data_IF_329983722490
#
_entry.id   IF_329983722490
#
_cell.length_a   1.000
_cell.length_b   1.000
_cell.length_c   1.000
_cell.angle_alpha   90.00
_cell.angle_beta   90.00
_cell.angle_gamma   90.00
#
_symmetry.space_group_name_H-M   'P 1'
#
loop_
_entity.id
_entity.type
_entity.pdbx_description
1 polymer ?
#
# COMPACT_ATOMS: atom_id res chain seq x y z
N UNK A 1 26.56 -6.93 -5.57
CA UNK A 1 25.48 -8.27 -4.75
C UNK A 1 24.08 -7.36 -5.45
N UNK A 2 23.70 -6.42 -5.52
CA UNK A 2 21.95 -6.11 -6.04
C UNK A 2 21.98 -6.58 -7.42
N UNK A 3 22.99 -6.35 -8.10
CA UNK A 3 22.77 -6.92 -9.27
C UNK A 3 22.62 -8.30 -9.44
N UNK A 4 23.49 -8.93 -8.70
CA UNK A 4 23.34 -10.76 -8.39
C UNK A 4 21.93 -11.13 -7.60
N UNK A 5 21.36 -10.39 -7.08
CA UNK A 5 20.60 -10.66 -6.18
C UNK A 5 19.02 -10.42 -7.22
N UNK A 6 19.16 -9.16 -8.10
CA UNK A 6 18.14 -8.82 -9.55
C UNK A 6 18.14 -10.15 -10.53
N UNK A 7 19.36 -10.53 -10.40
CA UNK A 7 19.46 -11.33 -11.85
C UNK A 7 19.20 -13.05 -11.65
N UNK A 8 18.54 -13.42 -10.20
CA UNK A 8 18.51 -14.57 -9.74
C UNK A 8 17.02 -14.66 -9.01
N UNK A 9 16.29 -13.28 -9.33
CA UNK A 9 14.51 -13.30 -9.21
C UNK A 9 13.84 -13.26 -10.53
N UNK A 10 13.69 -14.03 -11.44
CA UNK A 10 12.73 -13.63 -12.70
C UNK A 10 11.78 -14.26 -12.44
N UNK A 11 11.45 -15.09 -11.53
CA UNK A 11 9.93 -15.55 -11.49
C UNK A 11 9.54 -15.47 -9.98
N UNK A 12 8.09 -15.49 -10.04
CA UNK A 12 7.41 -15.37 -8.91
C UNK A 12 7.69 -17.02 -7.79
N UNK A 13 8.04 -18.17 -8.71
CA UNK A 13 8.62 -19.25 -7.47
C UNK A 13 9.90 -19.62 -6.58
N UNK A 14 11.13 -18.49 -7.91
CA UNK A 14 12.07 -17.99 -7.13
C UNK A 14 12.10 -17.25 -5.83
N UNK A 15 10.99 -16.13 -5.81
CA UNK A 15 10.46 -16.23 -4.57
C UNK A 15 9.99 -16.75 -3.49
N UNK A 16 9.06 -17.40 -3.65
CA UNK A 16 8.34 -18.56 -3.19
C UNK A 16 8.86 -19.43 -2.65
N UNK A 17 9.62 -19.93 -3.29
CA UNK A 17 10.54 -21.37 -2.82
C UNK A 17 11.77 -21.51 -2.26
N UNK A 18 12.74 -20.25 -2.41
CA UNK A 18 14.31 -19.82 -2.04
C UNK A 18 14.54 -19.12 -1.48
N UNK A 19 13.60 -18.06 -1.16
CA UNK A 19 14.31 -16.41 -1.08
C UNK A 19 14.84 -16.16 0.96
N UNK A 20 15.47 -16.50 1.14
CA UNK A 20 15.76 -16.13 2.86
C UNK A 20 14.93 -14.85 3.10
N UNK A 21 14.60 -14.33 4.27
CA UNK A 21 13.89 -13.49 5.04
C UNK A 21 15.48 -12.73 5.00
N UNK A 22 16.06 -13.16 5.70
CA UNK A 22 17.99 -12.36 5.54
C UNK A 22 18.08 -11.26 4.67
N UNK A 23 18.19 -11.79 3.15
CA UNK A 23 17.97 -11.20 1.93
C UNK A 23 17.69 -10.40 1.81
N UNK A 24 15.95 -9.96 2.11
CA UNK A 24 15.17 -8.94 2.64
C UNK A 24 15.71 -7.80 3.44
N UNK A 25 15.80 -8.26 4.33
CA UNK A 25 16.35 -7.21 5.27
C UNK A 25 17.44 -6.94 5.10
N UNK A 26 19.00 -7.60 4.17
CA UNK A 26 19.54 -6.94 3.77
C UNK A 26 19.74 -5.81 2.64
N UNK A 27 18.72 -6.01 1.71
CA UNK A 27 18.08 -4.90 0.75
C UNK A 27 17.83 -3.88 1.03
N UNK A 28 16.98 -4.51 2.33
CA UNK A 28 16.07 -3.16 3.13
C UNK A 28 17.51 -2.25 3.84
N UNK A 29 18.74 -2.54 4.29
CA UNK A 29 19.57 -2.35 5.59
C UNK A 29 20.78 -1.39 4.35
N UNK A 30 20.45 -1.76 2.92
CA UNK A 30 21.33 -1.41 2.11
C UNK A 30 20.37 0.10 1.51
N UNK A 31 19.29 0.08 1.24
CA UNK A 31 18.59 1.20 1.23
C UNK A 31 18.35 2.18 2.08
N UNK A 32 18.45 1.68 3.42
CA UNK A 32 18.31 2.66 4.73
C UNK A 32 19.75 3.50 4.51
N UNK A 33 20.94 2.73 4.30
CA UNK A 33 22.27 3.47 4.76
C UNK A 33 22.87 4.06 3.49
N UNK A 34 22.17 4.10 2.09
CA UNK A 34 22.22 4.87 0.98
C UNK A 34 21.47 6.02 1.21
N UNK A 35 22.40 7.35 0.75
CA UNK A 35 22.03 8.73 0.57
C UNK A 35 20.43 8.99 0.07
N UNK A 36 19.28 9.31 0.03
CA UNK A 36 18.47 9.75 -0.33
C UNK A 36 18.46 9.80 -2.16
N UNK A 37 19.39 10.65 -2.36
CA UNK A 37 19.49 10.95 -3.77
C UNK A 37 20.95 10.39 -4.79
N UNK A 38 20.77 8.94 -4.18
CA UNK A 38 21.29 7.81 -4.53
C UNK A 38 20.77 6.98 -4.77
N UNK A 39 19.70 6.54 -4.45
CA UNK A 39 18.72 5.71 -4.68
C UNK A 39 18.19 5.77 -5.75
N UNK A 40 18.80 4.44 -6.57
CA UNK A 40 18.73 3.95 -8.16
C UNK A 40 17.62 2.77 -8.60
N UNK A 41 16.87 3.00 -9.69
CA UNK A 41 16.35 1.77 -9.82
C UNK A 41 16.79 0.27 -9.53
N UNK A 42 17.99 0.22 -9.78
CA UNK A 42 18.59 -0.79 -10.07
C UNK A 42 18.75 -1.58 -8.04
N UNK A 43 18.41 -0.35 -6.80
CA UNK A 43 18.88 -0.30 -5.60
C UNK A 43 17.36 -1.08 -5.12
N UNK A 44 16.56 -0.97 -5.86
CA UNK A 44 15.43 -0.47 -5.23
C UNK A 44 14.98 -1.62 -5.82
N UNK A 45 14.93 -2.25 -7.20
CA UNK A 45 14.45 -3.44 -7.83
C UNK A 45 14.21 -4.63 -7.32
N UNK A 46 15.12 -5.34 -6.63
CA UNK A 46 14.79 -6.48 -5.43
C UNK A 46 13.66 -6.46 -4.52
N UNK A 47 13.48 -5.16 -4.39
CA UNK A 47 12.49 -4.77 -3.00
C UNK A 47 11.69 -4.71 -3.77
N UNK A 48 10.89 -4.39 -5.31
CA UNK A 48 10.01 -4.39 -6.02
C UNK A 48 9.45 -5.83 -5.60
N UNK A 49 10.18 -6.59 -6.42
CA UNK A 49 10.24 -8.12 -6.80
C UNK A 49 10.27 -8.78 -5.51
N UNK A 50 10.62 -8.40 -4.21
CA UNK A 50 9.86 -9.05 -2.92
C UNK A 50 8.74 -8.60 -2.65
N UNK A 51 8.00 -7.14 -2.78
CA UNK A 51 6.97 -6.72 -2.58
C UNK A 51 6.16 -7.39 -3.05
N UNK A 52 5.98 -7.56 -4.29
CA UNK A 52 5.26 -8.13 -5.52
C UNK A 52 5.05 -9.91 -5.12
N UNK A 53 6.09 -10.34 -5.26
CA UNK A 53 6.20 -12.10 -5.13
C UNK A 53 6.35 -12.67 -3.94
N UNK A 54 6.49 -11.63 -2.67
CA UNK A 54 7.10 -12.35 -1.42
C UNK A 54 5.33 -12.92 -0.91
N UNK A 55 5.52 -13.67 0.38
CA UNK A 55 5.01 -13.75 1.41
C UNK A 55 4.53 -12.69 1.94
N UNK A 56 3.25 -12.83 2.79
CA UNK A 56 2.60 -11.74 3.93
C UNK A 56 3.86 -11.51 4.86
N UNK A 57 4.78 -12.03 5.21
CA UNK A 57 5.32 -12.24 5.96
C UNK A 57 6.86 -11.27 5.34
N UNK A 58 7.03 -11.29 4.70
CA UNK A 58 8.14 -10.55 3.72
C UNK A 58 7.87 -9.41 4.04
N UNK A 59 6.29 -8.81 3.37
CA UNK A 59 6.00 -6.98 3.33
C UNK A 59 6.22 -6.67 4.89
N UNK A 60 5.25 -7.76 5.74
CA UNK A 60 5.51 -7.26 7.01
C UNK A 60 7.12 -7.25 7.81
N UNK A 61 7.38 -7.69 7.01
CA UNK A 61 9.11 -7.46 8.09
C UNK A 61 9.51 -6.14 7.50
N UNK A 62 9.52 -5.57 5.74
CA UNK A 62 9.43 -4.45 4.89
C UNK A 62 8.85 -3.58 5.92
N UNK A 63 7.65 -3.48 6.33
CA UNK A 63 7.18 -2.40 6.98
C UNK A 63 7.32 -2.18 8.36
N UNK A 64 7.99 -3.29 9.34
CA UNK A 64 8.32 -3.33 10.75
C UNK A 64 10.05 -3.11 10.30
N UNK A 65 10.85 -3.00 9.40
CA UNK A 65 11.95 -2.67 9.60
C UNK A 65 11.61 -0.43 8.91
N UNK A 66 10.84 -0.45 8.42
CA UNK A 66 10.42 1.12 8.17
C UNK A 66 10.61 1.76 7.08
N UNK A 67 11.07 0.51 6.11
CA UNK A 67 11.10 0.77 4.41
C UNK A 67 10.56 1.96 3.78
N UNK A 68 9.02 2.16 4.39
CA UNK A 68 7.89 3.25 3.50
C UNK A 68 8.58 4.30 4.05
N UNK A 69 8.79 4.62 5.64
CA UNK A 69 9.43 5.54 5.87
C UNK A 69 10.92 6.10 5.34
N UNK A 70 11.83 5.41 5.03
CA UNK A 70 12.86 5.26 4.49
C UNK A 70 12.80 5.73 3.30
N UNK A 71 11.90 5.28 2.25
CA UNK A 71 11.53 5.76 1.14
C UNK A 71 10.84 6.74 0.71
N UNK A 72 9.96 6.96 1.65
CA UNK A 72 9.55 8.70 1.39
C UNK A 72 9.74 9.98 0.57
N UNK A 73 11.42 10.07 1.70
CA UNK A 73 11.90 11.18 1.05
C UNK A 73 12.29 11.26 -0.43
N UNK A 74 12.43 9.75 -0.96
CA UNK A 74 13.31 9.62 -2.28
C UNK A 74 12.06 9.88 -3.18
N UNK A 75 10.67 9.96 -3.02
CA UNK A 75 9.50 10.86 -3.87
C UNK A 75 10.16 11.76 -4.34
N UNK A 76 10.37 12.22 -3.93
CA UNK A 76 10.84 13.81 -4.05
C UNK A 76 11.97 13.91 -5.34
N UNK A 77 12.42 12.85 -6.26
CA UNK A 77 13.26 12.78 -7.25
C UNK A 77 12.37 13.23 -8.43
N UNK A 78 13.05 13.68 -9.16
CA UNK A 78 12.75 14.05 -10.73
C UNK A 78 11.92 12.46 -12.06
N UNK A 79 12.51 11.73 -11.33
CA UNK A 79 12.83 10.19 -11.73
C UNK A 79 11.18 10.00 -11.81
N UNK A 80 10.25 10.03 -12.58
CA UNK A 80 8.62 9.64 -12.49
C UNK A 80 9.05 7.83 -12.85
N UNK A 81 9.11 7.07 -13.23
CA UNK A 81 9.67 5.67 -12.68
C UNK A 81 10.15 5.27 -11.59
N UNK A 82 10.96 6.10 -10.85
CA UNK A 82 11.45 5.84 -9.81
C UNK A 82 10.51 6.19 -8.73
N UNK A 83 9.55 7.00 -8.71
CA UNK A 83 8.60 7.20 -7.68
C UNK A 83 7.36 6.28 -7.89
N UNK A 84 6.94 6.05 -9.43
CA UNK A 84 6.08 4.90 -9.26
C UNK A 84 6.15 3.57 -8.82
N UNK A 85 7.60 2.93 -8.89
CA UNK A 85 8.33 1.81 -8.39
C UNK A 85 8.38 2.21 -7.29
N UNK A 86 8.60 2.92 -6.37
CA UNK A 86 8.37 3.26 -4.55
C UNK A 86 7.16 2.93 -4.26
N UNK A 87 6.23 3.97 -4.73
CA UNK A 87 4.43 3.87 -4.74
C UNK A 87 4.29 2.42 -4.56
N UNK A 88 4.31 1.65 -5.68
CA UNK A 88 3.84 0.40 -5.72
C UNK A 88 4.20 -0.45 -4.93
N UNK A 89 5.94 -0.40 -4.34
CA UNK A 89 6.46 -0.80 -3.29
C UNK A 89 5.31 -0.85 -1.82
N UNK A 90 5.02 0.50 -1.86
CA UNK A 90 4.43 0.82 -0.91
C UNK A 90 2.87 0.60 -0.81
N UNK A 91 2.08 0.43 -1.94
CA UNK A 91 0.67 -0.34 -2.17
C UNK A 91 0.96 -1.79 -2.16
N UNK A 92 1.93 -2.52 -2.28
CA UNK A 92 2.31 -4.17 -2.04
C UNK A 92 2.68 -4.30 -0.85
N UNK A 93 3.42 -3.42 0.09
CA UNK A 93 3.48 -4.05 1.31
C UNK A 93 1.95 -3.52 2.32
N UNK A 94 1.18 -2.71 2.22
CA UNK A 94 0.13 -2.56 2.76
C UNK A 94 -0.81 -3.39 2.20
N UNK A 95 -1.05 -3.86 1.39
CA UNK A 95 -1.89 -4.49 0.17
C UNK A 95 -1.86 -6.09 1.06
N UNK A 96 -0.67 -6.58 1.15
CA UNK A 96 -0.25 -7.94 1.30
C UNK A 96 0.38 -8.27 2.64
N UNK A 97 0.73 -7.46 3.47
CA UNK A 97 1.09 -7.46 5.05
C UNK A 97 -0.67 -7.40 5.93
N UNK A 98 -1.21 -6.26 5.60
CA UNK A 98 -2.62 -6.57 5.89
C UNK A 98 -3.51 -8.09 6.02
N UNK A 99 -2.95 -8.76 4.77
CA UNK A 99 -3.77 -10.14 4.94
C UNK A 99 -3.07 -11.08 6.21
N UNK A 100 -2.01 -11.14 5.80
CA UNK A 100 -1.58 -11.83 7.43
C UNK A 100 -1.88 -11.58 8.71
N UNK A 101 -2.43 -10.31 9.10
CA UNK A 101 -2.80 -10.01 10.02
C UNK A 101 -4.61 -10.63 10.33
N UNK A 102 -5.31 -10.14 9.27
CA UNK A 102 -6.49 -11.14 8.90
C UNK A 102 -6.65 -12.58 9.02
N UNK A 103 -5.70 -13.34 8.47
CA UNK A 103 -5.54 -14.14 9.19
C UNK A 103 -5.21 -15.28 10.59
N UNK A 104 -4.32 -13.99 10.72
CA UNK A 104 -3.93 -14.66 12.42
C UNK A 104 -5.11 -13.99 13.89
N UNK A 105 -6.15 -13.69 13.20
CA UNK A 105 -6.77 -13.28 14.35
C UNK A 105 -8.17 -14.87 14.55
N UNK A 106 -7.94 -14.92 16.17
CA UNK A 106 -8.45 -16.33 16.80
C UNK A 106 -9.66 -16.46 16.60
N UNK A 107 -10.19 -17.24 15.77
CA UNK A 107 -11.41 -17.91 15.91
C UNK A 107 -11.84 -17.75 16.66
N UNK A 108 -13.15 -17.00 17.57
CA UNK A 108 -13.76 -17.05 18.75
C UNK A 108 -14.45 -18.63 18.86
N UNK A 109 -13.72 -19.26 19.83
CA UNK A 109 -14.27 -20.03 19.98
C UNK A 109 -15.77 -20.35 20.53
N UNK A 110 -16.88 -20.51 19.79
CA UNK A 110 -18.07 -20.62 19.73
C UNK A 110 -17.57 -21.71 20.62
N UNK A 111 -17.59 -21.46 22.14
CA UNK A 111 -17.95 -22.65 23.60
C UNK A 111 -19.59 -22.91 23.77
N UNK A 112 -20.43 -23.44 22.58
CA UNK A 112 -21.89 -24.03 22.75
C UNK A 112 -21.90 -24.77 23.47
N UNK A 113 -21.71 -24.61 24.65
CA UNK A 113 -21.88 -25.91 25.61
C UNK A 113 -23.30 -26.39 25.17
N UNK A 114 -23.51 -27.64 25.07
CA UNK A 114 -24.66 -28.97 24.66
C UNK A 114 -26.13 -27.75 25.21
N UNK A 115 -26.70 -28.19 23.78
CA UNK A 115 -27.76 -28.41 23.26
C UNK A 115 -28.50 -29.34 22.66
N UNK A 116 -29.10 -30.73 22.24
CA UNK A 116 -29.28 -31.46 21.13
C UNK A 116 -30.78 -30.71 20.81
N UNK A 117 -30.40 -30.04 19.71
CA UNK A 117 -32.13 -29.50 18.70
C UNK A 117 -31.85 -29.91 17.13
N UNK A 118 -32.59 -30.97 16.95
CA UNK A 118 -31.93 -31.05 15.31
C UNK A 118 -32.54 -29.81 14.35
N UNK A 119 -31.50 -29.90 13.20
CA UNK A 119 -32.22 -29.04 12.38
C UNK A 119 -32.48 -27.91 12.33
N UNK A 120 -31.76 -27.29 11.52
CA UNK A 120 -31.55 -25.60 10.75
C UNK A 120 -30.54 -24.89 10.47
N UNK A 121 -29.63 -24.79 9.34
CA UNK A 121 -29.21 -23.25 9.05
C UNK A 121 -27.82 -23.27 9.78
N UNK A 122 -26.74 -23.57 8.74
CA UNK A 122 -25.38 -23.62 8.64
C UNK A 122 -25.01 -22.18 8.09
N UNK A 123 -25.53 -21.50 7.76
CA UNK A 123 -24.88 -20.29 6.74
C UNK A 123 -24.68 -18.87 7.47
N UNK A 124 -25.13 -18.76 8.96
CA UNK A 124 -24.93 -17.29 9.30
C UNK A 124 -23.63 -16.96 10.05
N UNK A 125 -22.99 -18.02 10.29
CA UNK A 125 -21.23 -17.61 10.51
C UNK A 125 -19.96 -16.77 10.12
N UNK A 126 -20.40 -16.88 8.33
CA UNK A 126 -19.42 -16.25 7.58
C UNK A 126 -19.73 -14.86 7.42
N UNK A 127 -21.01 -14.69 7.66
CA UNK A 127 -21.34 -13.09 7.43
C UNK A 127 -20.64 -12.09 8.22
N UNK A 128 -21.08 -12.36 9.55
CA UNK A 128 -20.35 -11.73 10.36
C UNK A 128 -18.51 -11.47 10.93
N UNK A 129 -17.83 -12.62 9.90
CA UNK A 129 -16.77 -12.63 9.96
C UNK A 129 -16.08 -11.73 9.08
N UNK A 130 -16.64 -11.61 7.45
CA UNK A 130 -16.75 -10.77 6.78
C UNK A 130 -16.72 -9.31 6.96
N UNK A 131 -18.01 -8.50 8.05
CA UNK A 131 -18.08 -7.97 8.41
C UNK A 131 -17.04 -7.34 9.13
N UNK A 132 -16.70 -7.71 10.30
CA UNK A 132 -15.86 -7.47 11.28
C UNK A 132 -14.36 -7.57 10.32
N UNK A 133 -14.09 -8.42 9.35
CA UNK A 133 -12.68 -7.98 8.73
C UNK A 133 -12.62 -6.69 7.94
N UNK A 134 -13.90 -6.72 7.67
CA UNK A 134 -14.18 -5.04 6.64
C UNK A 134 -14.05 -3.67 7.70
N UNK A 135 -14.76 -4.03 9.12
CA UNK A 135 -14.09 -3.02 9.93
C UNK A 135 -13.25 -3.07 10.87
N UNK A 136 -12.24 -3.40 10.53
CA UNK A 136 -10.66 -3.43 11.21
C UNK A 136 -9.93 -2.47 10.63
N UNK A 137 -9.71 -1.10 11.57
CA UNK A 137 -8.46 -0.48 10.60
C UNK A 137 -7.08 -1.36 10.26
N UNK A 138 -6.82 -0.21 9.19
CA UNK A 138 -5.72 -1.10 8.96
C UNK A 138 -4.42 -0.81 9.66
N UNK A 139 -3.72 -2.29 9.69
CA UNK A 139 -2.79 -1.95 11.07
C UNK A 139 -1.92 -1.16 11.01
N UNK A 140 -1.08 -0.59 9.53
CA UNK A 140 -0.11 0.42 9.18
C UNK A 140 -0.31 1.86 9.72
N UNK A 141 -1.75 2.18 9.26
CA UNK A 141 -2.45 3.29 9.32
C UNK A 141 -2.04 4.23 10.81
N UNK A 142 -2.42 3.67 11.83
CA UNK A 142 -1.62 4.65 12.83
C UNK A 142 -0.46 5.01 13.12
N UNK A 143 0.10 4.10 12.45
CA UNK A 143 1.52 4.17 12.72
C UNK A 143 2.31 5.58 11.62
N UNK A 144 1.71 5.03 10.54
CA UNK A 144 2.09 6.53 9.11
C UNK A 144 1.47 7.14 9.88
N UNK A 145 0.44 7.89 10.09
CA UNK A 145 -0.25 9.02 10.14
C UNK A 145 0.59 9.58 11.88
N UNK A 146 0.90 8.79 12.66
CA UNK A 146 1.58 9.56 13.80
C UNK A 146 3.16 10.07 13.38
N UNK A 147 3.45 8.80 12.37
CA UNK A 147 5.14 9.82 11.85
C UNK A 147 4.99 10.42 10.87
N UNK A 148 3.72 11.06 10.13
CA UNK A 148 3.59 12.39 9.51
C UNK A 148 4.08 11.29 8.03
N UNK A 149 4.19 10.10 7.86
CA UNK A 149 4.43 9.63 6.72
C UNK A 149 3.46 9.82 5.34
N UNK A 150 2.14 9.61 5.40
CA UNK A 150 0.87 9.91 5.38
C UNK A 150 1.20 11.22 4.42
N UNK A 151 1.08 12.41 5.28
CA UNK A 151 1.03 14.08 4.69
C UNK A 151 2.37 14.09 3.52
N UNK A 152 3.50 13.42 4.04
CA UNK A 152 4.99 13.49 3.51
C UNK A 152 4.77 13.07 2.00
N UNK A 153 3.82 11.79 2.12
CA UNK A 153 3.40 11.53 0.74
C UNK A 153 2.55 12.32 -0.16
N UNK A 154 1.79 13.02 0.38
CA UNK A 154 0.70 13.67 -0.54
C UNK A 154 1.34 14.64 -0.65
N UNK A 155 2.07 15.35 0.38
CA UNK A 155 2.78 16.99 -0.28
C UNK A 155 3.70 16.23 -1.34
N UNK A 156 4.62 15.46 -1.49
CA UNK A 156 5.48 15.29 -2.05
C UNK A 156 5.30 14.52 -4.13
N UNK A 157 3.82 14.26 -3.66
CA UNK A 157 3.11 13.59 -5.24
C UNK A 157 2.04 14.16 -5.58
N UNK A 158 1.06 14.64 -4.88
CA UNK A 158 -0.28 15.42 -4.89
C UNK A 158 0.07 17.07 -4.61
N UNK A 159 0.61 17.62 -4.17
CA UNK A 159 0.68 18.81 -3.72
C UNK A 159 1.92 19.59 -4.82
N UNK A 160 2.71 18.35 -5.90
CA UNK A 160 3.66 19.30 -6.53
C UNK A 160 3.33 19.05 -7.92
N UNK A 161 3.27 19.95 -8.78
CA UNK A 161 3.08 20.95 -9.79
C UNK A 161 3.15 20.24 -11.31
N UNK A 162 4.70 19.21 -11.09
CA UNK A 162 5.60 18.73 -12.15
C UNK A 162 4.91 16.98 -12.21
N UNK A 163 4.37 16.58 -11.11
CA UNK A 163 3.97 15.14 -10.95
C UNK A 163 3.32 14.40 -12.16
N UNK A 164 3.50 13.49 -13.14
CA UNK A 164 2.56 12.32 -13.67
C UNK A 164 1.47 11.66 -13.13
N UNK A 165 0.20 12.13 -13.88
CA UNK A 165 -1.26 11.62 -13.14
C UNK A 165 -1.07 10.30 -12.76
N UNK A 166 -0.17 9.50 -13.30
CA UNK A 166 -0.27 7.72 -13.19
C UNK A 166 0.43 7.56 -11.53
N UNK A 167 0.73 8.79 -11.10
CA UNK A 167 2.25 8.27 -10.32
C UNK A 167 1.04 9.26 -8.72
N UNK A 168 0.04 10.39 -9.33
CA UNK A 168 -0.72 10.58 -8.66
C UNK A 168 -1.93 9.67 -8.05
N UNK A 169 -2.20 8.51 -9.47
CA UNK A 169 -3.16 7.76 -9.24
C UNK A 169 -2.68 6.67 -8.17
N UNK A 170 -1.30 6.25 -8.51
CA UNK A 170 -1.04 5.19 -7.70
C UNK A 170 -1.23 5.39 -5.60
N UNK A 171 -1.04 6.88 -5.27
CA UNK A 171 -1.32 7.62 -4.47
C UNK A 171 -2.33 7.50 -3.87
N UNK A 172 -3.81 7.53 -4.31
CA UNK A 172 -5.19 7.18 -4.17
C UNK A 172 -5.20 6.26 -4.27
N UNK A 173 -4.56 5.07 -5.09
CA UNK A 173 -4.40 3.36 -4.41
C UNK A 173 -3.91 3.15 -3.37
N UNK A 174 -2.70 3.61 -2.72
CA UNK A 174 -2.14 3.61 -1.37
C UNK A 174 -3.27 3.90 -0.67
N UNK A 175 -3.70 5.02 -0.49
CA UNK A 175 -4.52 5.68 0.66
C UNK A 175 -5.93 4.96 0.50
N UNK A 176 -6.25 4.79 -0.74
CA UNK A 176 -7.23 3.99 -0.14
C UNK A 176 -7.46 2.37 0.38
N UNK A 177 -6.12 1.86 0.11
CA UNK A 177 -5.67 0.81 1.12
C UNK A 177 -5.54 0.75 2.05
N UNK A 178 -5.17 2.12 2.91
CA UNK A 178 -5.35 2.43 4.35
C UNK A 178 -5.87 3.03 4.73
N UNK A 179 -7.07 3.55 4.02
CA UNK A 179 -8.23 3.62 4.35
C UNK A 179 -9.29 3.11 3.91
N UNK A 180 -9.69 1.71 4.59
CA UNK A 180 -10.60 1.24 3.82
C UNK A 180 -11.88 1.74 4.15
N UNK A 181 -12.20 2.95 5.17
CA UNK A 181 -13.80 3.26 5.33
C UNK A 181 -13.59 4.83 4.48
N UNK A 182 -12.86 4.54 4.06
CA UNK A 182 -12.51 6.15 2.64
C UNK A 182 -11.49 6.86 3.24
N UNK A 183 -11.02 7.97 2.44
CA UNK A 183 -9.40 8.41 2.33
C UNK A 183 -9.68 9.65 3.10
N UNK A 184 -8.82 9.76 4.47
CA UNK A 184 -9.02 10.83 5.22
C UNK A 184 -7.92 11.53 4.76
N UNK A 185 -8.19 12.87 3.93
CA UNK A 185 -7.15 13.73 3.79
C UNK A 185 -6.94 15.23 4.66
N UNK A 186 -5.82 15.63 5.16
CA UNK A 186 -5.72 16.20 6.00
C UNK A 186 -6.76 17.63 5.20
N UNK A 187 -6.82 18.28 6.00
CA UNK A 187 -7.63 19.78 5.99
C UNK A 187 -7.16 21.12 5.49
N UNK A 188 -5.76 21.14 5.38
CA UNK A 188 -4.86 21.58 4.82
C UNK A 188 -4.77 21.38 2.96
N UNK A 189 -4.84 20.29 3.00
CA UNK A 189 -4.97 20.03 1.46
C UNK A 189 -6.28 19.30 1.06
N UNK A 190 -7.23 18.85 1.54
CA UNK A 190 -8.44 18.65 0.77
C UNK A 190 -9.49 19.59 0.00
N UNK A 191 -9.54 20.50 0.11
CA UNK A 191 -10.20 21.64 -0.73
C UNK A 191 -9.08 21.80 -2.05
N UNK A 192 -8.35 21.95 -1.68
CA UNK A 192 -7.35 22.24 -3.17
C UNK A 192 -7.08 20.48 -3.94
N UNK A 193 -7.18 19.55 -3.48
CA UNK A 193 -7.25 18.08 -3.94
C UNK A 193 -8.33 17.85 -4.88
N UNK A 194 -9.59 17.97 -3.80
CA UNK A 194 -10.98 17.89 -4.15
C UNK A 194 -11.12 19.01 -6.09
N UNK A 195 -10.59 20.20 -6.02
CA UNK A 195 -10.76 21.05 -6.47
C UNK A 195 -10.12 20.93 -8.04
N UNK A 196 -8.25 20.51 -7.81
CA UNK A 196 -8.33 19.97 -9.03
C UNK A 196 -8.65 18.16 -9.53
N UNK A 197 -9.29 17.66 -8.83
CA UNK A 197 -9.56 16.57 -9.05
C UNK A 197 -11.27 16.97 -9.84
N UNK A 198 -11.78 17.76 -9.50
CA UNK A 198 -13.25 17.81 -10.10
C UNK A 198 -12.68 19.06 -11.71
N UNK A 199 -12.00 19.40 -12.01
CA UNK A 199 -11.14 20.42 -12.83
C UNK A 199 -10.72 19.11 -13.82
N UNK A 200 -9.87 17.98 -13.62
CA UNK A 200 -9.97 16.69 -14.63
C UNK A 200 -10.85 16.03 -14.76
N UNK A 201 -11.76 15.75 -14.13
CA UNK A 201 -13.08 15.28 -14.57
C UNK A 201 -13.98 15.94 -15.42
N UNK A 202 -14.15 17.22 -15.94
CA UNK A 202 -14.63 17.88 -16.40
C UNK A 202 -13.60 18.20 -17.94
N UNK A 203 -12.49 17.87 -17.88
CA UNK A 203 -11.82 17.96 -18.79
C UNK A 203 -12.67 17.14 -20.56
N UNK A 204 -13.11 18.20 -21.20
CA UNK A 204 -13.40 17.68 -22.64
C UNK A 204 -12.77 17.23 -23.50
N UNK A 205 -11.44 17.46 -23.18
CA UNK A 205 -10.44 17.36 -24.59
C UNK A 205 -9.60 15.42 -24.17
N UNK A 206 -9.69 15.24 -22.85
CA UNK A 206 -8.89 13.87 -22.83
C UNK A 206 -9.53 12.92 -21.93
N UNK A 207 -10.14 12.13 -22.79
CA UNK A 207 -10.72 10.98 -21.79
C UNK A 207 -10.32 10.19 -21.04
N UNK A 208 -8.92 10.07 -20.84
CA UNK A 208 -7.58 9.38 -19.79
C UNK A 208 -7.71 10.26 -18.72
N UNK A 209 -7.96 11.81 -18.68
CA UNK A 209 -7.59 12.35 -17.77
C UNK A 209 -9.01 12.40 -16.39
N UNK A 210 -10.32 12.24 -17.93
CA UNK A 210 -11.67 12.54 -17.32
C UNK A 210 -11.61 11.34 -16.31
N UNK A 211 -10.97 9.63 -16.87
CA UNK A 211 -11.80 8.13 -16.24
C UNK A 211 -10.70 8.63 -15.20
N UNK A 212 -9.25 9.25 -14.77
CA UNK A 212 -8.45 9.26 -13.94
C UNK A 212 -9.49 10.10 -12.98
N UNK A 213 -9.61 11.38 -12.92
CA UNK A 213 -10.44 12.19 -12.35
C UNK A 213 -11.30 11.85 -11.24
N UNK A 214 -12.04 10.64 -12.27
CA UNK A 214 -13.42 9.96 -11.81
C UNK A 214 -13.06 8.97 -11.19
N UNK A 215 -12.01 8.07 -10.97
CA UNK A 215 -11.36 7.20 -10.40
C UNK A 215 -11.06 7.32 -9.13
N UNK A 216 -10.22 8.91 -9.07
CA UNK A 216 -9.86 9.42 -7.61
C UNK A 216 -11.15 9.93 -6.92
N UNK A 217 -12.07 10.53 -7.42
CA UNK A 217 -13.20 10.65 -6.73
C UNK A 217 -13.85 9.75 -6.08
N UNK A 218 -13.49 8.71 -6.92
CA UNK A 218 -14.44 7.23 -6.26
C UNK A 218 -13.66 7.10 -5.26
N UNK A 219 -12.69 6.99 -4.99
CA UNK A 219 -11.71 6.95 -3.96
C UNK A 219 -11.96 7.61 -2.76
N UNK A 220 -12.23 9.23 -2.78
CA UNK A 220 -12.26 10.02 -2.00
C UNK A 220 -13.85 10.23 -1.45
N UNK A 221 -14.72 9.47 -1.99
CA UNK A 221 -16.47 9.81 -2.12
C UNK A 221 -17.15 9.20 -1.31
N UNK A 222 -16.48 8.02 -0.53
CA UNK A 222 -16.83 7.03 0.35
C UNK A 222 -17.04 7.49 1.93
N UNK A 223 -16.53 9.05 1.81
CA UNK A 223 -16.36 9.11 3.33
C UNK A 223 -17.23 11.04 3.58
N UNK A 224 -17.85 11.57 2.83
CA UNK A 224 -19.02 12.17 3.37
C UNK A 224 -20.18 11.86 3.94
#
# INVERSE_FOLDING_TARGET
>A
MTELIANNIEKKEDVENNLPFELVMECIDLVKRTPTKQITRNLIDPILRFSYWGSSEHTQVMFEMGLIQTLTPALQTDNEDLQRIILIIFINIVKNGWKQEQSNYPQSQSQIQDMPSKGQSQSQSDHNKLNYILSLPNPYLAELEKQGTINQIIESVLMTEAINLENEEQVYFLLNALYPDGIQLPSEYKDDIIQQLCIECNSEDDDEENQYGLQSISYLAVNQ
#
